data_IF_137309860412
#
_entry.id   IF_137309860412
#
_cell.length_a   1.000
_cell.length_b   1.000
_cell.length_c   1.000
_cell.angle_alpha   90.00
_cell.angle_beta   90.00
_cell.angle_gamma   90.00
#
_symmetry.space_group_name_H-M   'P 1'
#
loop_
_entity.id
_entity.type
_entity.pdbx_description
1 polymer ?
#
# COMPACT_ATOMS: atom_id res chain seq x y z
N UNK A 1 0.41 31.77 -17.99
CA UNK A 1 -0.13 31.40 -19.19
C UNK A 1 -0.61 30.36 -18.95
N UNK A 2 -2.10 30.59 -18.46
CA UNK A 2 -3.55 29.11 -18.08
C UNK A 2 -4.73 29.56 -17.96
N UNK A 3 -5.41 29.52 -18.92
CA UNK A 3 -6.60 29.45 -19.22
C UNK A 3 -7.50 28.91 -20.52
N UNK A 4 -6.61 27.81 -21.01
CA UNK A 4 -7.40 27.06 -21.75
C UNK A 4 -7.82 25.42 -21.83
N UNK A 5 -7.58 25.02 -20.40
CA UNK A 5 -8.20 23.45 -20.12
C UNK A 5 -9.25 23.17 -19.27
N UNK A 6 -9.35 24.31 -18.27
CA UNK A 6 -11.10 23.94 -17.42
C UNK A 6 -12.37 24.25 -18.19
N UNK A 7 -12.13 24.85 -19.09
CA UNK A 7 -13.45 24.89 -19.86
C UNK A 7 -13.72 23.41 -20.48
N UNK A 8 -12.78 22.77 -21.28
CA UNK A 8 -13.16 21.88 -21.86
C UNK A 8 -13.12 20.68 -21.39
N UNK A 9 -12.28 20.48 -19.77
CA UNK A 9 -12.29 19.42 -19.14
C UNK A 9 -13.68 19.24 -18.64
N UNK A 10 -14.31 20.55 -18.01
CA UNK A 10 -15.98 20.88 -17.45
C UNK A 10 -16.78 20.40 -18.57
N UNK A 11 -16.68 21.00 -20.04
CA UNK A 11 -17.57 20.44 -20.87
C UNK A 11 -17.69 19.22 -21.38
N UNK A 12 -16.62 18.47 -21.26
CA UNK A 12 -16.22 16.89 -21.28
C UNK A 12 -17.28 16.16 -20.24
N UNK A 13 -16.70 16.17 -18.99
CA UNK A 13 -17.57 15.82 -18.31
C UNK A 13 -19.16 15.21 -18.22
N UNK A 14 -19.64 17.02 -18.94
CA UNK A 14 -20.64 16.98 -18.87
C UNK A 14 -21.52 15.71 -19.70
N UNK A 15 -20.63 16.08 -21.16
CA UNK A 15 -20.66 14.75 -22.18
C UNK A 15 -20.68 13.64 -22.03
N UNK A 16 -19.76 13.20 -20.96
CA UNK A 16 -19.60 11.77 -20.63
C UNK A 16 -20.77 11.24 -19.14
N UNK A 17 -21.40 12.11 -18.55
CA UNK A 17 -22.26 11.98 -17.48
C UNK A 17 -23.82 11.75 -18.19
N UNK A 18 -23.75 12.63 -19.50
CA UNK A 18 -24.86 12.40 -20.57
C UNK A 18 -24.59 10.61 -21.05
N UNK A 19 -23.82 10.97 -21.68
CA UNK A 19 -23.30 9.08 -22.18
C UNK A 19 -23.45 8.04 -20.75
N UNK A 20 -23.11 8.02 -19.70
CA UNK A 20 -23.38 6.90 -18.88
C UNK A 20 -25.07 6.94 -18.45
N UNK A 21 -25.54 8.11 -18.56
CA UNK A 21 -26.66 8.14 -18.16
C UNK A 21 -27.83 7.24 -19.48
N UNK A 22 -27.08 7.46 -20.31
CA UNK A 22 -27.97 6.60 -21.76
C UNK A 22 -27.26 5.95 -22.27
N UNK A 23 -26.60 4.85 -21.49
CA UNK A 23 -25.36 3.80 -22.18
C UNK A 23 -26.46 2.65 -22.24
N UNK A 24 -27.11 2.59 -23.60
CA UNK A 24 -27.27 1.37 -23.94
C UNK A 24 -27.40 -0.10 -23.90
N UNK A 25 -27.71 -1.01 -22.89
CA UNK A 25 -27.29 -2.16 -22.51
C UNK A 25 -26.58 -3.02 -23.68
N UNK A 26 -25.81 -3.84 -23.69
CA UNK A 26 -24.93 -5.10 -24.53
C UNK A 26 -26.42 -5.81 -24.96
N UNK A 27 -26.18 -6.22 -25.72
CA UNK A 27 -26.99 -6.88 -26.62
C UNK A 27 -27.02 -8.59 -26.05
N UNK A 28 -28.18 -9.21 -26.00
CA UNK A 28 -27.94 -10.58 -25.23
C UNK A 28 -27.10 -11.17 -26.36
N UNK A 29 -27.11 -11.54 -27.47
CA UNK A 29 -26.23 -12.41 -27.94
C UNK A 29 -24.67 -11.87 -27.79
N UNK A 30 -24.30 -10.98 -27.90
CA UNK A 30 -23.48 -10.54 -27.47
C UNK A 30 -22.33 -10.85 -26.32
N UNK A 31 -23.67 -10.90 -25.00
CA UNK A 31 -23.16 -11.36 -23.49
C UNK A 31 -23.04 -12.72 -23.51
N UNK A 32 -23.77 -13.19 -24.52
CA UNK A 32 -23.69 -14.56 -24.72
C UNK A 32 -22.32 -15.33 -25.17
N UNK A 33 -22.06 -14.55 -26.57
CA UNK A 33 -20.60 -14.52 -26.68
C UNK A 33 -19.44 -14.60 -25.50
N UNK A 34 -19.80 -13.05 -24.98
CA UNK A 34 -18.75 -13.10 -24.21
C UNK A 34 -18.51 -13.54 -22.98
N UNK A 35 -19.77 -14.54 -22.75
CA UNK A 35 -19.21 -15.42 -21.78
C UNK A 35 -18.98 -17.20 -21.86
N UNK A 36 -19.46 -17.14 -23.27
CA UNK A 36 -18.84 -18.41 -23.66
C UNK A 36 -17.31 -18.49 -23.85
N UNK A 37 -16.65 -17.34 -24.29
CA UNK A 37 -15.23 -16.80 -24.79
C UNK A 37 -14.67 -16.83 -23.49
N UNK A 38 -15.13 -16.12 -21.98
CA UNK A 38 -14.94 -16.22 -20.72
C UNK A 38 -14.95 -17.59 -20.11
N UNK A 39 -15.69 -18.91 -20.67
CA UNK A 39 -15.93 -19.96 -20.36
C UNK A 39 -14.07 -20.95 -20.90
N UNK A 40 -13.84 -20.36 -22.08
CA UNK A 40 -13.11 -20.83 -23.14
C UNK A 40 -11.59 -20.89 -22.40
N UNK A 41 -11.45 -19.24 -22.30
CA UNK A 41 -10.46 -18.89 -21.73
C UNK A 41 -9.95 -18.81 -20.28
N UNK A 42 -11.00 -19.51 -19.18
CA UNK A 42 -10.90 -19.89 -18.32
C UNK A 42 -10.69 -21.11 -17.83
N UNK A 43 -10.85 -22.26 -18.56
CA UNK A 43 -10.83 -23.26 -18.96
C UNK A 43 -9.35 -24.26 -19.62
N UNK A 44 -9.13 -22.93 -20.14
CA UNK A 44 -7.82 -22.88 -20.41
C UNK A 44 -6.23 -22.50 -19.82
N UNK A 45 -7.07 -21.52 -18.83
CA UNK A 45 -6.26 -21.28 -18.16
C UNK A 45 -6.30 -22.13 -16.70
N UNK A 46 -6.70 -22.82 -16.48
CA UNK A 46 -6.86 -24.25 -14.95
C UNK A 46 -5.63 -25.17 -16.00
N UNK A 47 -6.12 -25.52 -17.15
CA UNK A 47 -5.33 -26.26 -17.76
C UNK A 47 -3.71 -26.02 -18.31
N UNK A 48 -3.50 -23.89 -18.22
CA UNK A 48 -2.05 -24.41 -18.23
C UNK A 48 -1.42 -24.54 -17.32
N UNK A 49 -0.37 -25.34 -17.18
CA UNK A 49 0.50 -25.68 -15.83
C UNK A 49 1.07 -24.07 -15.71
N UNK A 50 1.04 -23.84 -14.56
CA UNK A 50 1.92 -22.19 -14.18
C UNK A 50 3.47 -22.73 -14.18
N UNK A 51 3.93 -22.24 -15.82
CA UNK A 51 5.60 -21.78 -15.64
C UNK A 51 6.18 -21.35 -13.84
N UNK A 52 6.14 -22.51 -12.98
CA UNK A 52 6.94 -21.86 -11.95
C UNK A 52 8.78 -22.10 -12.83
N UNK A 53 9.03 -20.70 -13.13
CA UNK A 53 10.05 -19.81 -12.90
C UNK A 53 10.25 -19.45 -11.81
N UNK A 54 11.42 -19.25 -11.76
CA UNK A 54 12.19 -18.87 -10.03
C UNK A 54 11.52 -17.36 -10.05
N UNK A 55 10.71 -17.69 -9.85
CA UNK A 55 9.51 -16.50 -8.93
C UNK A 55 10.42 -15.65 -7.90
N UNK A 56 10.61 -14.42 -9.22
CA UNK A 56 11.22 -13.22 -8.53
C UNK A 56 10.47 -12.23 -7.60
N UNK A 57 10.67 -12.35 -6.09
CA UNK A 57 9.98 -12.26 -5.11
C UNK A 57 9.57 -10.68 -5.54
N UNK A 58 10.14 -9.41 -6.03
CA UNK A 58 9.55 -8.75 -5.89
C UNK A 58 7.47 -8.61 -6.73
N UNK A 59 7.28 -10.02 -8.19
CA UNK A 59 6.38 -10.26 -8.40
C UNK A 59 5.03 -10.65 -7.72
N UNK A 60 5.56 -11.55 -6.89
CA UNK A 60 4.57 -11.99 -5.91
C UNK A 60 4.25 -11.26 -4.85
N UNK A 61 5.22 -9.80 -4.57
CA UNK A 61 4.96 -8.71 -3.85
C UNK A 61 4.10 -8.07 -4.35
N UNK A 62 4.36 -7.61 -5.98
CA UNK A 62 2.73 -7.21 -6.62
C UNK A 62 1.92 -7.45 -6.80
N UNK A 63 1.93 -8.87 -6.62
CA UNK A 63 0.16 -9.47 -7.24
C UNK A 63 -0.28 -9.97 -5.68
N UNK A 64 0.66 -10.18 -4.58
CA UNK A 64 -0.20 -9.67 -3.66
C UNK A 64 -0.79 -8.71 -2.74
N UNK A 65 0.14 -7.36 -2.92
CA UNK A 65 -0.65 -6.00 -2.98
C UNK A 65 -1.51 -5.42 -3.98
N UNK A 66 -1.70 -5.85 -5.44
CA UNK A 66 -2.93 -5.89 -5.85
C UNK A 66 -2.47 -4.33 -7.07
N UNK A 67 -1.33 -4.64 -7.33
CA UNK A 67 -0.88 -3.76 -8.47
C UNK A 67 -0.30 -2.27 -8.36
N UNK A 68 -0.51 -1.65 -9.41
CA UNK A 68 0.01 -0.09 -9.82
C UNK A 68 -0.62 1.11 -7.86
N UNK A 69 -1.91 0.99 -7.78
CA UNK A 69 -2.34 1.55 -6.72
C UNK A 69 -1.60 1.80 -5.53
N UNK A 70 -1.31 0.08 -5.46
CA UNK A 70 -0.80 0.29 -4.13
C UNK A 70 0.91 0.27 -4.22
N UNK A 71 1.64 0.17 -5.07
CA UNK A 71 3.21 1.13 -5.15
C UNK A 71 2.60 2.81 -5.06
N UNK A 72 1.65 3.00 -5.95
CA UNK A 72 1.80 4.59 -5.56
C UNK A 72 1.12 4.85 -3.89
N UNK A 73 0.17 4.28 -3.88
CA UNK A 73 0.26 4.45 -1.87
C UNK A 73 1.72 4.01 -0.97
N UNK A 74 1.88 2.83 -1.48
CA UNK A 74 3.60 3.01 -1.06
C UNK A 74 4.49 4.24 -0.65
N UNK A 75 4.74 5.01 -2.21
CA UNK A 75 5.35 5.92 -2.76
C UNK A 75 4.95 7.36 -1.76
N UNK A 76 3.65 7.47 -1.48
CA UNK A 76 2.92 8.50 -1.25
C UNK A 76 3.05 8.63 0.34
N UNK A 77 3.29 7.23 1.07
CA UNK A 77 3.61 7.22 2.51
C UNK A 77 4.80 7.63 2.84
N UNK A 78 5.95 7.11 1.70
CA UNK A 78 7.03 7.22 2.12
C UNK A 78 7.36 8.48 2.18
N UNK A 79 6.79 9.26 1.18
CA UNK A 79 7.09 10.90 0.95
C UNK A 79 5.93 11.73 2.15
N UNK A 80 4.93 11.06 2.58
CA UNK A 80 4.37 11.80 4.18
C UNK A 80 5.56 11.37 4.73
N UNK A 81 5.66 10.29 5.04
CA UNK A 81 6.72 10.07 6.36
C UNK A 81 7.85 10.97 5.72
N UNK A 82 8.71 11.37 4.85
CA UNK A 82 10.00 12.04 4.74
C UNK A 82 9.36 13.66 5.10
N UNK A 83 8.10 14.54 4.94
CA UNK A 83 7.94 15.46 5.17
C UNK A 83 7.18 15.64 6.47
N UNK A 84 6.95 14.65 7.61
CA UNK A 84 6.40 14.65 8.72
C UNK A 84 8.06 14.53 9.59
N UNK A 85 9.46 14.01 8.89
CA UNK A 85 10.43 13.56 9.52
C UNK A 85 11.22 15.33 9.39
N UNK A 86 11.30 15.67 7.98
CA UNK A 86 11.75 17.38 7.75
C UNK A 86 11.01 18.44 8.61
N UNK A 87 9.93 18.08 8.81
CA UNK A 87 8.63 19.43 9.28
C UNK A 87 8.02 18.86 10.69
N UNK A 88 8.83 18.13 11.66
CA UNK A 88 7.96 17.91 12.80
C UNK A 88 7.05 19.11 13.05
N UNK A 89 5.85 18.67 12.82
CA UNK A 89 4.52 19.46 13.96
C UNK A 89 5.21 19.89 15.14
N UNK A 90 4.41 21.46 15.64
CA UNK A 90 4.65 21.93 16.59
C UNK A 90 4.26 20.84 18.08
N UNK A 91 3.56 20.32 18.13
CA UNK A 91 2.71 19.51 18.57
C UNK A 91 3.53 18.19 18.76
N UNK A 92 4.38 17.90 18.29
CA UNK A 92 5.90 16.54 18.42
C UNK A 92 6.94 17.31 19.67
N UNK A 93 7.20 18.61 19.47
CA UNK A 93 8.37 19.49 20.59
C UNK A 93 8.05 19.07 21.89
N UNK A 94 6.48 18.94 22.18
CA UNK A 94 5.45 18.98 23.35
C UNK A 94 5.41 17.63 23.83
N UNK A 95 5.72 16.53 23.04
CA UNK A 95 5.59 15.53 23.02
C UNK A 95 6.76 15.01 23.68
N UNK A 96 6.87 14.27 25.13
CA UNK A 96 8.38 13.35 25.66
C UNK A 96 8.20 12.06 25.02
N UNK A 97 9.26 12.53 23.57
CA UNK A 97 9.62 11.26 22.94
C UNK A 97 10.29 10.69 23.44
N UNK A 98 11.09 10.81 24.76
CA UNK A 98 12.17 9.69 26.06
C UNK A 98 11.25 9.01 25.93
N UNK A 99 10.05 8.79 25.93
CA UNK A 99 8.98 6.97 26.20
C UNK A 99 8.98 6.48 24.82
N UNK A 100 9.34 7.09 23.49
CA UNK A 100 8.96 5.98 23.07
C UNK A 100 10.32 5.61 22.13
N UNK A 101 11.08 4.50 23.01
CA UNK A 101 11.90 3.48 22.60
C UNK A 101 13.59 4.64 22.19
N UNK A 102 13.54 5.86 22.69
CA UNK A 102 14.66 6.31 21.87
C UNK A 102 15.53 6.52 23.70
N UNK A 103 15.23 5.81 24.65
CA UNK A 103 16.43 5.88 25.84
C UNK A 103 16.97 4.77 25.66
N UNK A 104 18.55 5.12 25.60
CA UNK A 104 19.47 4.30 25.69
C UNK A 104 19.15 3.47 27.64
N UNK A 105 18.27 3.91 27.78
CA UNK A 105 17.50 2.94 29.29
C UNK A 105 17.12 1.63 28.77
N UNK A 106 16.38 1.84 27.54
CA UNK A 106 16.06 0.22 27.19
C UNK A 106 17.60 -0.93 27.16
N UNK A 107 18.60 -0.68 27.31
CA UNK A 107 19.91 -1.20 27.64
C UNK A 107 19.80 -1.59 28.68
N UNK A 108 19.76 -0.71 29.52
CA UNK A 108 19.78 -1.30 31.81
C UNK A 108 18.95 -2.29 31.67
N UNK A 109 17.06 -2.28 31.60
CA UNK A 109 16.73 -2.98 31.96
C UNK A 109 17.25 -5.03 31.57
N UNK A 110 17.84 -4.59 30.45
CA UNK A 110 17.71 -6.12 30.16
C UNK A 110 19.34 -7.51 30.31
N UNK A 111 19.16 -6.51 31.44
CA UNK A 111 20.56 -7.61 32.57
C UNK A 111 19.65 -8.23 33.72
N UNK A 112 19.85 -9.05 33.68
CA UNK A 112 19.25 -10.22 34.23
C UNK A 112 20.78 -10.88 35.35
N UNK A 113 20.65 -10.06 35.93
CA UNK A 113 22.05 -10.69 36.86
C UNK A 113 22.84 -10.46 37.72
N UNK A 114 23.31 -9.33 37.42
CA UNK A 114 23.92 -8.31 37.86
C UNK A 114 23.90 -7.60 39.38
N UNK A 115 22.93 -7.55 39.57
CA UNK A 115 22.28 -6.97 40.85
C UNK A 115 22.75 -8.31 41.81
N UNK A 116 22.39 -9.65 41.74
CA UNK A 116 22.35 -10.85 42.83
C UNK A 116 23.53 -10.94 43.16
N UNK A 117 25.23 -10.74 42.06
CA UNK A 117 26.14 -11.22 42.77
C UNK A 117 26.61 -10.38 43.32
N UNK A 118 26.53 -9.21 43.66
CA UNK A 118 27.03 -7.81 44.63
C UNK A 118 26.15 -8.13 46.19
N UNK A 119 24.83 -8.41 46.06
CA UNK A 119 24.71 -9.13 47.53
C UNK A 119 24.75 -10.01 48.23
N UNK A 120 25.49 -11.29 47.22
CA UNK A 120 25.87 -12.43 47.35
C UNK A 120 27.81 -12.51 47.68
N UNK A 121 28.34 -11.09 47.78
CA UNK A 121 29.48 -10.99 48.10
C UNK A 121 29.71 -9.94 49.23
N UNK A 122 29.28 -9.41 49.62
CA UNK A 122 29.01 -9.25 51.15
C UNK A 122 28.05 -9.83 52.38
N UNK A 123 28.72 -11.01 51.85
CA UNK A 123 28.08 -11.88 53.37
C UNK A 123 29.22 -12.81 53.31
N UNK A 124 30.37 -12.89 53.35
CA UNK A 124 31.82 -13.55 53.60
C UNK A 124 32.97 -12.67 54.72
#
# INVERSE_FOLDING_TARGET
MMAGTDRNETGLETFFESARATAPGPSGDLMARVLADAEAVQAARVKAPARRGPRVRFAQLREAIGGWPAMAGLVSAGLAGLWLGVSPPAALNDLPLAGFGAGESALVGMLPGVELDLLALEEG
#
